data_IF_837398598656
#
_entry.id   IF_837398598656
#
_cell.length_a   1.000
_cell.length_b   1.000
_cell.length_c   1.000
_cell.angle_alpha   90.00
_cell.angle_beta   90.00
_cell.angle_gamma   90.00
#
_symmetry.space_group_name_H-M   'P 1'
#
loop_
_entity.id
_entity.type
_entity.pdbx_description
1 polymer ?
#
# COMPACT_ATOMS: atom_id res chain seq x y z
N UNK A 1 -9.31 53.67 37.25
CA UNK A 1 -9.56 52.39 35.96
C UNK A 1 -9.56 52.68 34.90
N UNK A 2 -8.20 51.84 34.57
CA UNK A 2 -7.42 52.00 33.22
C UNK A 2 -8.53 51.27 32.06
N UNK A 3 -8.56 51.54 31.18
CA UNK A 3 -9.34 50.94 29.69
C UNK A 3 -7.90 50.63 29.19
N UNK A 4 -7.93 49.18 28.98
CA UNK A 4 -6.67 48.46 28.29
C UNK A 4 -7.34 48.76 27.13
N UNK A 5 -6.43 49.05 25.91
CA UNK A 5 -6.79 49.62 24.77
C UNK A 5 -6.08 48.26 23.52
N UNK A 6 -7.16 47.52 23.48
CA UNK A 6 -5.63 46.10 22.49
C UNK A 6 -6.05 47.01 21.17
N UNK A 7 -4.37 46.86 20.56
CA UNK A 7 -4.13 47.17 19.71
C UNK A 7 -3.61 46.17 18.60
N UNK A 8 -4.24 45.94 17.51
CA UNK A 8 -3.92 44.41 16.24
C UNK A 8 -3.75 45.50 15.24
N UNK A 9 -2.51 45.86 15.37
CA UNK A 9 -1.41 46.49 14.38
C UNK A 9 -1.89 45.60 12.97
N UNK A 10 -2.75 45.77 12.09
CA UNK A 10 -2.31 45.11 10.40
C UNK A 10 -2.06 46.42 9.82
N UNK A 11 -0.44 45.96 9.78
CA UNK A 11 0.26 46.30 8.54
C UNK A 11 -0.03 45.46 6.98
N UNK A 12 -1.04 46.38 5.87
CA UNK A 12 -1.48 45.71 4.62
C UNK A 12 -0.14 46.81 3.88
N UNK A 13 0.67 46.23 3.18
CA UNK A 13 0.92 46.07 2.21
C UNK A 13 0.97 45.23 1.05
N UNK A 14 -0.08 46.14 0.24
CA UNK A 14 -0.66 45.60 -0.85
C UNK A 14 0.48 45.26 -1.94
N UNK A 15 0.65 44.30 -2.45
CA UNK A 15 1.55 43.82 -3.93
C UNK A 15 0.78 42.78 -4.78
N UNK A 16 0.50 43.00 -5.61
CA UNK A 16 -0.35 41.97 -6.72
C UNK A 16 1.08 40.62 -6.95
N UNK A 17 -0.15 39.78 -6.38
CA UNK A 17 0.12 38.40 -6.89
C UNK A 17 -0.68 38.08 -6.11
N UNK A 18 -2.15 36.65 -6.43
CA UNK A 18 -2.72 35.73 -5.98
C UNK A 18 -1.98 35.21 -5.03
N UNK A 19 -1.67 35.73 -3.69
CA UNK A 19 -1.14 34.88 -2.52
C UNK A 19 -2.16 34.62 -1.78
N UNK A 20 -2.28 32.88 -1.73
CA UNK A 20 -2.76 32.62 -1.21
C UNK A 20 -2.86 32.90 0.68
N UNK A 21 -4.17 32.99 0.88
CA UNK A 21 -4.33 33.42 2.04
C UNK A 21 -3.65 33.20 3.39
N UNK A 22 -3.09 33.94 3.94
CA UNK A 22 -2.46 33.64 5.10
C UNK A 22 -2.73 32.85 6.01
N UNK A 23 -2.75 31.41 6.77
CA UNK A 23 -3.43 30.45 7.90
C UNK A 23 -3.45 31.38 8.33
N UNK A 24 -4.87 31.50 9.16
CA UNK A 24 -5.25 32.17 10.12
C UNK A 24 -6.08 30.64 11.13
N UNK A 25 -5.46 30.43 12.19
CA UNK A 25 -5.57 29.42 13.32
C UNK A 25 -6.14 30.40 14.77
N UNK A 26 -7.34 29.67 15.07
CA UNK A 26 -8.42 30.10 16.84
C UNK A 26 -8.11 29.07 17.46
N UNK A 27 -7.13 29.27 18.64
CA UNK A 27 -6.98 28.25 19.40
C UNK A 27 -8.27 28.24 20.26
N UNK A 28 -8.72 26.84 20.34
CA UNK A 28 -9.62 26.43 21.13
C UNK A 28 -9.21 25.04 22.24
N UNK A 29 -9.91 26.08 23.61
CA UNK A 29 -9.23 24.74 24.54
C UNK A 29 -10.66 24.03 25.28
N UNK A 30 -10.35 22.50 25.35
CA UNK A 30 -11.07 21.41 25.80
C UNK A 30 -9.71 20.37 25.54
N UNK A 31 -9.79 19.76 26.86
CA UNK A 31 -9.03 18.49 27.31
C UNK A 31 -8.41 17.69 26.91
N UNK A 32 -7.06 17.65 27.53
CA UNK A 32 -5.96 16.95 27.54
C UNK A 32 -4.54 17.56 26.15
N UNK A 33 -5.43 18.68 25.55
CA UNK A 33 -4.61 19.29 24.14
C UNK A 33 -5.02 20.27 24.19
N UNK A 34 -4.18 21.24 23.84
CA UNK A 34 -3.96 22.92 23.27
C UNK A 34 -4.78 22.61 21.87
N UNK A 35 -5.59 22.93 21.58
CA UNK A 35 -6.38 22.87 19.73
C UNK A 35 -6.06 23.98 19.09
N UNK A 36 -5.45 24.11 18.04
CA UNK A 36 -5.52 25.52 16.72
C UNK A 36 -6.23 25.03 15.53
N UNK A 37 -7.10 25.66 15.30
CA UNK A 37 -7.59 25.26 13.87
C UNK A 37 -8.96 26.33 13.35
N UNK A 38 -9.25 26.14 12.32
CA UNK A 38 -9.96 26.87 10.81
C UNK A 38 -11.36 25.72 10.37
N UNK A 39 -11.56 25.87 9.15
CA UNK A 39 -12.46 25.35 8.72
C UNK A 39 -12.05 24.09 8.31
N UNK A 40 -10.68 24.09 7.82
CA UNK A 40 -9.83 23.29 6.70
C UNK A 40 -9.26 22.57 7.51
N UNK A 41 -7.87 23.16 8.75
CA UNK A 41 -6.50 22.23 9.56
C UNK A 41 -7.14 22.52 10.61
N UNK A 42 -6.53 21.83 11.58
CA UNK A 42 -7.24 21.47 12.60
C UNK A 42 -5.67 20.83 13.45
N UNK A 43 -4.65 21.44 14.34
CA UNK A 43 -3.56 20.76 14.93
C UNK A 43 -3.84 20.90 16.46
N UNK A 44 -3.68 19.67 16.72
CA UNK A 44 -3.57 19.23 18.49
C UNK A 44 -2.45 19.12 18.80
N UNK A 45 -1.95 19.91 20.46
CA UNK A 45 -0.61 19.79 21.07
C UNK A 45 -1.12 19.03 22.13
N UNK A 46 -0.55 18.03 22.70
CA UNK A 46 -1.21 17.46 23.99
C UNK A 46 -0.20 18.42 24.91
N UNK A 47 -0.63 18.40 26.37
CA UNK A 47 -0.91 18.84 27.30
C UNK A 47 0.80 18.64 28.24
N UNK A 48 1.45 16.95 27.61
CA UNK A 48 3.08 16.65 27.72
C UNK A 48 3.76 17.12 27.42
N UNK A 49 3.69 17.74 25.86
CA UNK A 49 4.56 18.19 24.80
C UNK A 49 4.89 19.94 26.00
N UNK A 50 5.98 20.36 25.82
CA UNK A 50 7.29 20.99 26.20
C UNK A 50 7.09 22.02 24.88
N UNK A 51 7.36 23.66 26.12
CA UNK A 51 7.48 24.60 24.26
C UNK A 51 6.42 24.28 23.27
N UNK A 52 5.03 24.08 23.42
CA UNK A 52 3.95 24.29 22.46
C UNK A 52 3.73 25.41 21.90
N UNK A 53 4.23 26.43 22.21
CA UNK A 53 4.44 27.67 21.47
C UNK A 53 5.18 27.52 20.42
N UNK A 54 6.56 27.03 20.45
CA UNK A 54 7.62 27.13 19.56
C UNK A 54 6.29 25.50 18.59
N UNK A 55 6.28 24.69 18.91
CA UNK A 55 5.98 23.55 17.94
C UNK A 55 4.95 23.54 17.06
N UNK A 56 4.04 24.97 17.77
CA UNK A 56 2.85 25.26 16.83
C UNK A 56 3.08 26.13 15.80
N UNK A 57 4.03 26.98 16.13
CA UNK A 57 4.86 28.47 15.22
C UNK A 57 5.36 27.23 14.39
N UNK A 58 6.10 26.73 14.23
CA UNK A 58 6.40 25.57 13.53
C UNK A 58 5.89 24.78 12.32
N UNK A 59 4.94 24.42 13.18
CA UNK A 59 4.07 23.82 12.05
C UNK A 59 3.24 24.73 11.51
N UNK A 60 2.71 26.13 11.59
CA UNK A 60 2.33 26.96 11.19
C UNK A 60 3.63 27.30 9.90
N UNK A 61 4.34 27.74 10.06
CA UNK A 61 5.33 27.96 9.41
C UNK A 61 5.29 26.98 7.84
N UNK A 62 5.51 25.99 8.65
CA UNK A 62 5.73 24.79 7.27
C UNK A 62 4.23 25.02 6.55
N UNK A 63 2.98 24.80 6.99
CA UNK A 63 2.02 24.76 6.55
C UNK A 63 1.68 25.81 5.15
N UNK A 64 2.12 27.47 5.75
CA UNK A 64 2.26 28.12 4.99
C UNK A 64 2.56 28.19 3.90
N UNK A 65 4.42 27.05 3.99
CA UNK A 65 4.80 27.73 3.19
C UNK A 65 4.18 26.39 1.75
N UNK A 66 3.73 25.26 2.55
CA UNK A 66 3.13 24.80 1.42
C UNK A 66 1.60 24.94 1.07
N UNK A 67 0.75 25.60 1.41
CA UNK A 67 -0.31 26.79 1.23
C UNK A 67 -0.24 27.70 0.53
N UNK A 68 1.40 28.71 0.14
CA UNK A 68 1.52 29.39 -1.03
C UNK A 68 1.58 28.18 -2.50
N UNK A 69 1.91 27.32 -2.27
CA UNK A 69 2.10 26.35 -3.43
C UNK A 69 0.57 26.02 -4.24
N UNK A 70 -0.63 25.58 -2.81
CA UNK A 70 -2.04 25.56 -3.27
C UNK A 70 -2.40 25.49 -1.84
N UNK A 71 -3.81 26.32 -1.73
CA UNK A 71 -4.86 25.99 -1.14
C UNK A 71 -4.82 24.92 0.04
N UNK A 72 -5.27 24.25 1.14
CA UNK A 72 -5.01 23.18 1.58
C UNK A 72 -6.71 22.90 1.98
N UNK A 73 -7.32 22.11 2.26
CA UNK A 73 -8.54 21.84 2.12
C UNK A 73 -8.75 20.84 3.32
N UNK A 74 -8.39 19.99 3.97
CA UNK A 74 -8.67 18.76 4.81
C UNK A 74 -7.42 18.29 5.62
N UNK A 75 -6.95 18.83 6.59
CA UNK A 75 -5.51 18.69 7.23
C UNK A 75 -5.94 18.14 8.84
N UNK A 76 -5.86 17.30 9.58
CA UNK A 76 -5.57 16.91 11.17
C UNK A 76 -3.94 16.67 11.34
N UNK A 77 -4.25 17.63 12.46
CA UNK A 77 -2.25 17.06 12.64
C UNK A 77 -2.58 17.22 14.90
N UNK A 78 -2.03 15.94 15.08
CA UNK A 78 -2.05 15.66 16.41
C UNK A 78 -0.53 15.19 17.05
N UNK A 79 -0.23 16.11 17.92
CA UNK A 79 1.63 15.90 18.51
C UNK A 79 1.48 15.47 20.04
N UNK A 80 2.29 14.45 20.39
CA UNK A 80 1.68 13.73 21.77
C UNK A 80 3.38 13.03 21.80
N UNK A 81 3.76 12.91 23.08
CA UNK A 81 5.00 12.05 23.61
C UNK A 81 4.60 10.51 23.32
N UNK A 82 3.29 10.20 23.40
CA UNK A 82 2.95 8.72 23.37
C UNK A 82 2.97 8.55 21.58
N UNK A 83 3.68 9.27 20.69
CA UNK A 83 3.54 8.80 19.43
C UNK A 83 5.25 8.20 18.95
N UNK A 84 5.64 7.56 19.55
CA UNK A 84 6.86 6.69 19.03
C UNK A 84 7.35 7.25 17.21
N UNK A 85 6.12 6.82 16.38
CA UNK A 85 6.37 6.68 15.10
C UNK A 85 5.00 7.75 14.78
N UNK A 86 5.08 8.04 13.68
CA UNK A 86 3.78 8.89 12.57
C UNK A 86 2.82 7.94 12.43
N UNK A 87 1.85 7.21 13.32
CA UNK A 87 0.36 6.91 12.82
C UNK A 87 -0.50 7.95 11.89
N UNK A 88 -0.32 6.97 10.53
CA UNK A 88 -0.31 7.81 9.54
C UNK A 88 -1.98 7.37 8.60
N UNK A 89 -2.90 7.39 9.47
CA UNK A 89 -4.20 7.10 8.80
C UNK A 89 -5.16 8.50 8.57
N UNK A 90 -6.20 8.89 8.94
CA UNK A 90 -6.91 10.05 8.11
C UNK A 90 -5.88 11.53 8.51
N UNK A 91 -5.00 11.52 9.35
CA UNK A 91 -4.49 12.78 10.01
C UNK A 91 -3.06 11.64 10.35
N UNK A 92 -2.39 13.33 10.62
CA UNK A 92 -0.72 12.91 10.93
C UNK A 92 -0.54 13.23 12.43
N UNK A 93 -0.04 12.10 13.19
CA UNK A 93 0.13 12.02 14.65
C UNK A 93 1.91 11.53 14.93
N UNK A 94 2.24 12.98 15.57
CA UNK A 94 3.56 12.14 16.08
C UNK A 94 4.37 13.14 17.31
N UNK A 95 5.39 12.82 17.60
CA UNK A 95 6.56 13.48 18.64
C UNK A 95 6.69 14.66 17.89
N UNK A 96 7.00 15.79 19.03
CA UNK A 96 7.41 17.04 18.39
C UNK A 96 8.63 16.71 18.23
N UNK A 97 10.20 15.93 18.13
CA UNK A 97 10.85 15.41 17.97
C UNK A 97 11.10 14.93 16.40
N UNK A 98 10.16 14.78 16.24
CA UNK A 98 9.79 14.27 14.58
C UNK A 98 9.26 15.29 13.51
N UNK A 99 9.01 16.89 13.84
CA UNK A 99 8.72 17.98 13.48
C UNK A 99 9.80 18.42 12.11
N UNK A 100 10.90 18.41 12.67
CA UNK A 100 11.86 18.75 11.68
C UNK A 100 12.80 17.98 10.19
N UNK A 101 12.36 16.46 10.94
CA UNK A 101 12.53 15.72 9.71
C UNK A 101 11.84 15.48 8.23
N UNK A 102 12.85 15.17 6.95
CA UNK A 102 12.23 14.65 5.71
C UNK A 102 10.66 14.16 5.51
N UNK A 103 10.74 13.36 6.28
CA UNK A 103 9.39 12.21 6.60
C UNK A 103 8.44 13.23 6.56
N UNK A 104 8.84 13.87 7.87
CA UNK A 104 6.94 14.33 8.17
C UNK A 104 6.74 15.70 7.39
N UNK A 105 8.12 16.59 6.86
CA UNK A 105 7.68 17.79 5.76
C UNK A 105 6.62 16.73 4.46
N UNK A 106 7.43 15.80 3.82
CA UNK A 106 6.66 15.03 2.55
C UNK A 106 5.01 14.17 3.25
N UNK A 107 5.22 14.03 4.41
CA UNK A 107 3.40 13.89 5.05
C UNK A 107 2.55 15.30 5.23
N UNK A 108 3.32 16.31 5.65
CA UNK A 108 2.47 17.42 5.54
C UNK A 108 1.97 17.50 4.24
N UNK A 109 3.03 17.54 2.82
CA UNK A 109 2.19 17.77 1.79
C UNK A 109 1.40 17.06 1.61
N UNK A 110 1.58 15.69 1.50
CA UNK A 110 0.45 14.57 0.94
C UNK A 110 -1.03 14.77 1.83
N UNK A 111 -0.73 14.82 3.03
CA UNK A 111 -2.23 14.87 4.15
C UNK A 111 -2.74 16.10 3.71
N UNK A 112 -2.06 17.09 3.24
CA UNK A 112 -2.51 18.66 2.56
C UNK A 112 -3.20 18.48 1.49
N UNK A 113 -2.75 17.77 0.86
CA UNK A 113 -3.53 17.60 -0.70
C UNK A 113 -4.10 16.35 -1.20
N UNK A 114 -4.18 15.50 -0.28
CA UNK A 114 -4.67 14.28 0.02
C UNK A 114 -3.65 13.41 -1.33
N UNK A 115 -2.32 13.37 -1.24
CA UNK A 115 -1.93 12.57 -2.39
C UNK A 115 -1.07 11.25 -1.58
N UNK A 116 -1.39 10.33 -2.71
CA UNK A 116 -0.66 9.13 -1.85
C UNK A 116 0.38 8.28 -2.60
N UNK A 117 0.73 8.63 -3.43
CA UNK A 117 2.42 8.44 -3.84
C UNK A 117 3.20 9.01 -3.14
N UNK A 118 4.16 8.63 -3.10
CA UNK A 118 5.66 8.77 -2.31
C UNK A 118 6.10 9.13 -3.87
N UNK A 119 6.02 9.47 -4.98
CA UNK A 119 6.82 9.88 -6.03
C UNK A 119 6.20 11.41 -6.53
N UNK A 120 5.02 11.89 -6.21
CA UNK A 120 4.53 12.79 -6.01
C UNK A 120 4.94 13.28 -4.85
N UNK A 121 4.98 13.13 -3.73
CA UNK A 121 5.55 13.87 -2.31
C UNK A 121 6.99 13.94 -2.69
N UNK A 122 7.31 13.21 -3.31
CA UNK A 122 9.18 13.67 -3.70
C UNK A 122 9.46 14.60 -3.92
N UNK A 123 8.55 14.54 -5.14
CA UNK A 123 9.05 15.46 -5.73
C UNK A 123 8.48 17.26 -5.54
N UNK A 124 7.21 17.53 -4.67
CA UNK A 124 6.92 18.37 -4.64
C UNK A 124 7.10 18.77 -3.01
N UNK A 125 7.70 17.82 -2.41
CA UNK A 125 8.85 18.00 -1.53
C UNK A 125 10.11 19.06 -1.66
N UNK A 126 11.10 18.51 -2.77
CA UNK A 126 12.16 19.15 -3.61
C UNK A 126 11.78 20.35 -4.14
N UNK A 127 10.10 20.73 -4.82
CA UNK A 127 9.89 21.85 -5.30
C UNK A 127 9.37 22.84 -4.51
N UNK A 128 9.16 22.87 -3.02
CA UNK A 128 8.36 23.58 -2.39
C UNK A 128 9.68 23.74 -1.37
N UNK A 129 10.09 23.08 -0.96
CA UNK A 129 11.43 23.49 -0.23
C UNK A 129 12.77 23.86 -0.72
N UNK A 130 12.72 24.13 -2.09
CA UNK A 130 13.87 24.71 -2.78
C UNK A 130 15.14 23.66 -2.60
N UNK A 131 14.84 22.22 -2.89
CA UNK A 131 16.20 21.59 -1.88
C UNK A 131 16.83 21.45 -3.52
N UNK A 132 18.05 21.85 -3.03
CA UNK A 132 19.21 21.59 -4.61
C UNK A 132 19.42 20.19 -4.51
N UNK A 133 19.88 19.90 -5.99
CA UNK A 133 20.21 18.55 -6.57
C UNK A 133 21.77 18.09 -6.01
N UNK A 134 21.55 16.49 -6.14
CA UNK A 134 22.53 15.97 -6.12
C UNK A 134 22.61 15.56 -7.51
N UNK A 135 23.77 15.68 -8.52
CA UNK A 135 23.21 15.08 -9.51
C UNK A 135 23.16 13.70 -9.49
N UNK A 136 22.01 12.70 -10.08
CA UNK A 136 21.85 11.36 -9.75
C UNK A 136 21.55 11.57 -11.77
N UNK A 137 22.76 10.20 -12.46
CA UNK A 137 22.24 10.08 -13.84
C UNK A 137 20.95 8.67 -13.72
N UNK A 138 19.86 9.10 -13.20
CA UNK A 138 18.85 8.31 -13.49
C UNK A 138 18.59 7.58 -14.89
N UNK A 139 19.05 8.55 -15.81
CA UNK A 139 18.74 8.03 -17.01
C UNK A 139 19.96 7.16 -17.65
N UNK A 140 20.82 6.57 -17.16
CA UNK A 140 21.97 6.22 -17.10
C UNK A 140 21.08 4.41 -16.48
N UNK A 141 20.49 4.62 -15.78
CA UNK A 141 20.33 3.96 -14.89
C UNK A 141 18.98 2.99 -15.36
N UNK A 142 18.11 3.66 -15.37
CA UNK A 142 16.71 3.33 -16.34
C UNK A 142 17.24 2.54 -17.64
N UNK A 143 17.93 3.03 -18.36
CA UNK A 143 18.77 2.49 -19.91
C UNK A 143 18.64 0.68 -19.43
N UNK A 144 18.92 0.39 -18.09
CA UNK A 144 19.22 -0.86 -17.65
C UNK A 144 18.55 -1.72 -16.74
N UNK A 145 17.55 -1.00 -16.39
CA UNK A 145 16.38 -1.28 -15.29
C UNK A 145 15.19 -1.09 -15.32
N UNK A 146 14.66 -1.50 -14.90
CA UNK A 146 12.89 -1.23 -15.15
C UNK A 146 12.34 0.00 -14.46
N UNK A 147 11.88 0.88 -15.05
CA UNK A 147 11.14 2.27 -14.33
C UNK A 147 9.88 1.67 -13.80
N UNK A 148 9.78 1.95 -12.64
CA UNK A 148 8.62 1.99 -11.57
C UNK A 148 8.69 2.94 -10.85
N UNK A 149 7.35 3.81 -10.84
CA UNK A 149 7.11 5.06 -9.76
C UNK A 149 6.17 4.08 -8.51
N UNK A 150 6.52 3.06 -8.34
CA UNK A 150 5.40 2.56 -6.74
C UNK A 150 6.67 2.57 -5.41
N UNK A 151 5.87 2.63 -4.81
CA UNK A 151 6.33 3.28 -3.35
C UNK A 151 7.45 2.59 -2.90
N UNK A 152 7.27 1.08 -3.24
CA UNK A 152 8.37 0.21 -1.90
C UNK A 152 9.57 0.20 -2.32
N UNK A 153 9.86 0.88 -4.19
CA UNK A 153 11.13 0.92 -4.39
C UNK A 153 12.05 2.36 -4.28
N UNK A 154 11.12 3.04 -2.99
CA UNK A 154 11.83 4.21 -2.06
C UNK A 154 12.72 3.57 -0.77
N UNK A 155 12.17 2.22 -1.00
CA UNK A 155 13.01 1.70 0.41
C UNK A 155 13.44 0.94 0.95
N UNK A 156 15.01 0.77 1.47
CA UNK A 156 15.37 -0.37 1.67
C UNK A 156 14.91 -1.54 2.99
N UNK A 157 14.15 -2.39 3.14
CA UNK A 157 15.35 -3.53 2.02
C UNK A 157 14.95 -3.86 0.44
N UNK A 158 13.73 -3.45 -0.02
CA UNK A 158 13.30 -3.66 -1.02
C UNK A 158 13.41 -3.28 -1.99
N UNK A 159 14.19 -2.22 -2.00
CA UNK A 159 14.93 -1.24 -2.81
C UNK A 159 16.30 -1.22 -2.35
N UNK A 160 17.15 -1.48 -3.59
CA UNK A 160 18.85 -1.03 -3.26
C UNK A 160 19.06 0.56 -2.85
N UNK A 161 20.02 0.58 -2.20
CA UNK A 161 20.06 2.41 -1.93
C UNK A 161 20.73 2.96 -3.41
N UNK A 162 20.94 2.33 -4.53
CA UNK A 162 21.19 3.08 -5.61
C UNK A 162 19.77 3.05 -6.63
N UNK A 163 19.43 1.86 -6.85
CA UNK A 163 17.43 2.42 -6.87
C UNK A 163 16.66 3.40 -6.12
N UNK A 164 16.77 3.36 -4.69
CA UNK A 164 16.41 4.90 -3.83
C UNK A 164 16.30 5.93 -4.62
N UNK A 165 18.32 5.93 -5.04
CA UNK A 165 18.65 7.35 -5.28
C UNK A 165 18.17 7.95 -6.11
N UNK A 166 17.88 7.03 -7.48
CA UNK A 166 17.26 6.67 -8.83
C UNK A 166 16.21 7.03 -8.76
N UNK A 167 15.01 6.48 -8.19
CA UNK A 167 13.66 6.68 -7.93
C UNK A 167 13.06 8.15 -7.46
N UNK A 168 14.12 8.74 -6.44
CA UNK A 168 13.75 10.22 -5.94
C UNK A 168 14.21 10.52 -6.96
N UNK A 169 15.86 10.71 -7.81
CA UNK A 169 15.92 11.79 -9.03
C UNK A 169 14.72 11.71 -9.83
N UNK A 170 14.45 10.97 -9.99
CA UNK A 170 13.50 10.65 -11.49
C UNK A 170 12.20 11.20 -11.12
N UNK A 171 11.76 10.93 -9.68
CA UNK A 171 10.57 11.53 -9.57
C UNK A 171 10.58 13.15 -9.17
N UNK A 172 11.55 13.72 -8.94
CA UNK A 172 11.91 15.32 -8.95
C UNK A 172 11.64 15.75 -9.79
N UNK A 173 12.26 15.06 -11.31
CA UNK A 173 12.53 15.83 -12.55
C UNK A 173 10.88 15.70 -12.92
N UNK A 174 10.75 14.60 -12.87
CA UNK A 174 9.05 14.48 -13.27
C UNK A 174 8.19 15.25 -13.08
N UNK A 175 8.20 15.43 -11.66
CA UNK A 175 7.27 16.10 -10.81
C UNK A 175 7.51 17.95 -11.18
N UNK A 176 8.69 18.50 -11.69
CA UNK A 176 9.71 19.34 -11.95
C UNK A 176 8.94 19.35 -13.40
N UNK A 177 9.16 18.17 -14.84
CA UNK A 177 8.79 18.54 -15.42
C UNK A 177 7.15 18.43 -16.09
N UNK A 178 6.28 17.70 -15.02
CA UNK A 178 4.46 18.23 -15.06
C UNK A 178 4.55 19.59 -14.60
N UNK A 179 4.79 19.93 -13.78
CA UNK A 179 4.67 21.62 -13.33
C UNK A 179 4.95 22.35 -14.40
N UNK A 180 6.08 22.24 -14.97
CA UNK A 180 6.67 22.81 -16.46
C UNK A 180 5.06 23.01 -17.82
N UNK A 181 5.03 21.68 -17.22
CA UNK A 181 3.46 21.18 -18.64
C UNK A 181 2.18 21.79 -17.84
N UNK A 182 1.67 23.03 -17.35
CA UNK A 182 0.82 23.27 -16.54
C UNK A 182 0.15 21.93 -15.83
N UNK A 183 0.42 21.13 -15.49
CA UNK A 183 0.00 19.34 -14.68
C UNK A 183 -0.39 19.92 -13.48
N UNK A 184 -0.18 21.21 -12.91
CA UNK A 184 -0.13 21.48 -11.38
C UNK A 184 -1.56 20.55 -10.57
N UNK A 185 -2.35 20.78 -11.46
CA UNK A 185 -4.01 20.40 -10.99
C UNK A 185 -3.73 19.19 -11.01
N UNK A 186 -3.57 18.00 -11.56
CA UNK A 186 -3.65 16.83 -11.70
C UNK A 186 -2.63 16.05 -10.96
N UNK A 187 -1.50 16.79 -10.38
CA UNK A 187 -0.45 16.22 -9.52
C UNK A 187 -1.20 16.78 -8.16
N UNK A 188 -1.86 17.98 -7.98
CA UNK A 188 -2.50 17.68 -6.35
C UNK A 188 -3.56 16.94 -6.48
N UNK A 189 -4.45 16.49 -7.23
CA UNK A 189 -5.74 15.70 -7.16
C UNK A 189 -4.83 14.54 -7.19
N UNK A 190 -3.97 14.17 -7.37
CA UNK A 190 -2.90 12.65 -7.39
C UNK A 190 -3.66 11.88 -8.64
N UNK A 191 -4.05 12.42 -9.98
CA UNK A 191 -4.78 12.23 -11.08
C UNK A 191 -3.65 11.92 -11.92
N UNK A 192 -2.75 11.75 -11.79
CA UNK A 192 -1.62 11.76 -13.42
C UNK A 192 -1.80 10.33 -14.14
N UNK A 193 -1.55 10.39 -15.32
CA UNK A 193 -2.20 9.41 -16.34
C UNK A 193 -0.77 8.67 -16.28
N UNK A 194 -0.25 7.84 -17.48
CA UNK A 194 0.94 7.15 -18.19
C UNK A 194 0.79 8.15 -19.39
N UNK A 195 0.00 8.58 -19.76
CA UNK A 195 0.09 9.86 -20.63
C UNK A 195 0.61 11.04 -20.35
N UNK A 196 0.71 11.10 -19.27
CA UNK A 196 0.96 12.60 -19.24
C UNK A 196 2.68 12.44 -18.74
N UNK A 197 3.25 11.06 -18.70
CA UNK A 197 4.86 10.80 -18.09
C UNK A 197 5.27 10.28 -20.17
N UNK A 198 4.37 10.08 -20.59
CA UNK A 198 5.53 9.42 -21.82
C UNK A 198 6.09 10.28 -22.69
N UNK A 199 6.01 11.57 -22.73
CA UNK A 199 7.16 12.39 -23.45
C UNK A 199 7.85 12.41 -22.59
N UNK A 200 7.70 12.58 -21.36
CA UNK A 200 9.30 13.18 -20.08
C UNK A 200 10.15 11.71 -20.39
N UNK A 201 9.84 10.66 -20.42
CA UNK A 201 10.63 9.11 -20.58
C UNK A 201 10.89 8.56 -22.00
N UNK A 202 10.18 9.52 -23.14
CA UNK A 202 10.73 9.45 -24.43
C UNK A 202 12.12 10.28 -25.04
N UNK A 203 12.11 11.71 -23.73
CA UNK A 203 13.19 12.57 -24.20
C UNK A 203 14.39 12.08 -23.20
N UNK A 204 13.86 11.02 -22.59
CA UNK A 204 15.27 10.51 -21.62
C UNK A 204 15.81 9.17 -22.06
N UNK A 205 14.90 8.66 -23.23
CA UNK A 205 15.18 7.48 -23.59
C UNK A 205 14.80 6.33 -22.29
N UNK A 206 13.95 6.28 -21.35
CA UNK A 206 13.69 5.61 -20.35
C UNK A 206 12.06 4.72 -20.98
N UNK A 207 12.56 3.31 -20.73
CA UNK A 207 11.50 2.50 -21.15
C UNK A 207 10.29 2.58 -20.20
N UNK A 208 9.02 2.28 -20.75
CA UNK A 208 7.82 3.23 -19.66
C UNK A 208 7.22 1.50 -19.72
N UNK A 209 7.53 0.26 -20.51
CA UNK A 209 6.65 -1.11 -20.77
C UNK A 209 6.20 -1.74 -19.19
N UNK A 210 7.30 -1.97 -18.48
CA UNK A 210 6.87 -2.18 -17.01
C UNK A 210 5.87 -1.32 -16.30
N UNK A 211 6.26 -0.29 -16.45
CA UNK A 211 5.14 1.17 -15.57
C UNK A 211 4.03 1.15 -16.11
N UNK A 212 3.35 0.29 -17.32
CA UNK A 212 2.43 0.02 -18.34
C UNK A 212 1.73 -1.27 -17.77
N UNK A 213 2.69 -2.08 -17.41
CA UNK A 213 2.10 -3.06 -16.96
C UNK A 213 1.67 -3.20 -15.50
N UNK A 214 1.99 -2.40 -14.40
CA UNK A 214 1.64 -1.76 -13.28
C UNK A 214 0.67 -0.75 -13.51
N UNK A 215 0.26 -0.23 -14.37
CA UNK A 215 -0.63 1.29 -14.14
C UNK A 215 -1.42 1.71 -13.00
N UNK A 216 -1.87 0.28 -13.02
CA UNK A 216 -3.29 0.38 -11.59
C UNK A 216 -2.51 0.64 -10.89
N UNK A 217 -1.41 0.09 -10.30
CA UNK A 217 -0.60 0.60 -9.00
C UNK A 217 -0.51 2.38 -8.89
N UNK A 218 -0.74 3.04 -10.10
CA UNK A 218 0.04 4.57 -10.47
C UNK A 218 -1.45 5.37 -9.95
N UNK A 219 -1.01 6.01 -8.90
CA UNK A 219 -2.08 7.36 -8.44
C UNK A 219 -2.52 6.98 -7.09
N UNK A 220 -2.70 5.16 -6.81
CA UNK A 220 -3.32 4.85 -5.27
C UNK A 220 -2.37 4.57 -4.24
N UNK A 221 -1.23 4.28 -4.20
CA UNK A 221 -0.15 3.61 -2.67
C UNK A 221 0.36 4.48 -2.45
N UNK A 222 0.37 4.61 -1.20
CA UNK A 222 1.18 4.94 -0.10
C UNK A 222 2.07 4.12 0.70
N UNK A 223 4.04 3.80 0.69
CA UNK A 223 4.30 3.26 1.40
C UNK A 223 4.99 4.00 2.40
N UNK A 224 5.11 3.89 3.88
CA UNK A 224 5.89 4.55 4.86
C UNK A 224 6.44 3.69 5.87
N UNK A 225 7.72 3.98 6.28
CA UNK A 225 8.35 2.73 7.42
C UNK A 225 8.29 3.26 8.96
N UNK A 226 7.58 2.05 9.73
CA UNK A 226 6.82 2.60 11.08
C UNK A 226 7.90 1.86 12.00
N UNK A 227 8.82 1.76 12.38
CA UNK A 227 9.82 1.29 13.32
C UNK A 227 10.31 0.41 12.53
N UNK A 228 10.51 -1.15 12.80
CA UNK A 228 10.43 -1.91 11.92
C UNK A 228 9.71 -3.05 11.27
N UNK A 229 8.76 -1.86 10.46
CA UNK A 229 7.73 -2.61 9.80
C UNK A 229 7.63 -1.36 8.28
N UNK A 230 7.30 -2.17 7.58
CA UNK A 230 6.97 -1.25 6.32
C UNK A 230 5.11 -1.81 5.66
N UNK A 231 4.92 -0.37 6.01
CA UNK A 231 2.95 -0.33 5.59
C UNK A 231 2.96 0.39 4.33
N UNK A 232 2.71 -0.45 3.40
CA UNK A 232 2.05 -0.31 2.50
C UNK A 232 0.33 -0.26 2.68
N UNK A 233 -0.16 1.12 2.17
CA UNK A 233 -1.84 1.27 2.28
C UNK A 233 -2.04 2.07 0.47
N UNK A 234 -3.07 1.66 -0.03
CA UNK A 234 -3.77 2.07 -1.27
C UNK A 234 -4.56 3.10 -0.84
N UNK A 235 -5.75 3.65 -1.79
CA UNK A 235 -6.68 4.39 -1.74
C UNK A 235 -7.85 4.46 -1.66
N UNK A 236 -7.94 3.11 -2.42
CA UNK A 236 -9.78 2.94 -2.57
C UNK A 236 -9.99 2.44 -1.19
N UNK A 237 -11.27 2.68 -1.13
CA UNK A 237 -12.36 1.98 0.29
C UNK A 237 -12.51 0.75 -0.10
N UNK A 238 -12.99 0.71 -1.29
CA UNK A 238 -13.53 -0.49 -2.39
C UNK A 238 -12.23 -1.65 -2.67
N UNK A 239 -11.74 -2.40 -2.13
CA UNK A 239 -10.92 -3.95 -2.83
C UNK A 239 -9.40 -2.94 -2.58
N UNK A 240 -9.72 -2.14 -1.21
CA UNK A 240 -8.53 -1.56 -1.19
C UNK A 240 -7.73 -2.52 -0.12
N UNK A 241 -6.37 -2.46 0.44
CA UNK A 241 -5.85 -2.73 1.60
C UNK A 241 -4.71 -1.96 2.00
N UNK A 242 -4.28 -2.44 3.16
CA UNK A 242 -3.49 -2.14 4.06
C UNK A 242 -2.74 -3.29 4.58
N UNK A 243 -1.19 -3.41 4.02
CA UNK A 243 -0.26 -4.57 4.06
C UNK A 243 0.75 -3.94 5.38
N UNK A 244 0.85 -4.94 6.20
CA UNK A 244 2.37 -4.64 7.10
C UNK A 244 3.43 -5.92 6.73
N UNK A 245 4.42 -5.20 6.62
CA UNK A 245 5.68 -6.24 6.65
C UNK A 245 6.64 -5.99 7.67
N UNK A 246 7.09 -7.36 8.06
CA UNK A 246 7.98 -6.99 9.39
C UNK A 246 9.61 -6.92 7.91
N UNK A 247 10.31 -6.08 8.58
CA UNK A 247 11.68 -5.14 8.37
C UNK A 247 12.65 -6.50 8.52
N UNK A 248 12.41 -6.83 9.81
CA UNK A 248 13.35 -7.90 10.68
C UNK A 248 13.27 -9.72 9.59
N UNK A 249 12.08 -9.65 9.61
CA UNK A 249 12.04 -10.74 8.76
C UNK A 249 12.68 -10.91 6.96
N UNK A 250 12.04 -9.56 6.49
CA UNK A 250 13.16 -9.61 5.44
C UNK A 250 14.39 -9.48 5.04
N UNK A 251 15.31 -8.64 6.19
CA UNK A 251 16.40 -8.54 6.40
C UNK A 251 17.08 -10.36 6.75
N UNK A 252 16.24 -10.62 7.47
CA UNK A 252 16.83 -12.52 7.79
C UNK A 252 16.91 -13.25 6.33
N UNK A 253 16.32 -13.01 5.79
CA UNK A 253 15.87 -13.58 4.51
C UNK A 253 15.43 -15.32 5.29
N UNK A 254 14.44 -14.99 6.15
CA UNK A 254 13.48 -16.06 6.30
C UNK A 254 12.80 -16.32 4.72
N UNK A 255 12.71 -18.10 5.06
CA UNK A 255 11.80 -18.30 3.57
C UNK A 255 10.58 -18.16 3.28
N UNK A 256 9.61 -17.36 3.98
CA UNK A 256 8.59 -16.88 4.03
C UNK A 256 8.57 -15.75 3.60
N UNK A 257 9.72 -14.63 3.44
CA UNK A 257 9.74 -13.50 3.14
C UNK A 257 10.51 -13.20 1.72
N UNK A 258 10.77 -14.25 1.43
CA UNK A 258 11.20 -14.23 0.15
C UNK A 258 10.21 -14.06 -1.27
N UNK A 259 8.85 -14.27 -0.48
CA UNK A 259 8.01 -13.95 -1.30
C UNK A 259 8.11 -12.46 -2.14
N UNK A 260 8.76 -12.04 -0.87
CA UNK A 260 8.22 -10.27 -0.92
C UNK A 260 9.25 -9.52 -0.83
N UNK A 261 10.54 -10.07 -0.74
CA UNK A 261 11.83 -9.50 -0.58
C UNK A 261 11.78 -8.60 -1.55
N UNK A 262 11.93 -8.15 -2.43
CA UNK A 262 12.28 -6.99 -3.56
C UNK A 262 10.55 -6.05 -3.77
N UNK A 263 10.77 -4.96 -4.54
CA UNK A 263 9.83 -4.26 -4.81
C UNK A 263 9.02 -4.78 -5.92
N UNK A 264 9.59 -4.98 -6.87
CA UNK A 264 8.95 -6.08 -7.85
C UNK A 264 7.65 -6.95 -7.69
N UNK A 265 8.50 -7.78 -6.40
CA UNK A 265 7.53 -9.02 -5.82
C UNK A 265 6.64 -8.48 -5.69
N UNK A 266 6.43 -7.25 -4.71
CA UNK A 266 5.63 -6.68 -4.09
C UNK A 266 4.43 -6.01 -4.88
N UNK A 267 4.65 -5.74 -6.35
CA UNK A 267 4.09 -5.46 -6.94
C UNK A 267 3.26 -6.10 -7.61
N UNK A 268 4.07 -7.49 -7.81
CA UNK A 268 3.44 -8.37 -8.80
C UNK A 268 2.23 -9.42 -7.81
N UNK A 269 2.48 -9.06 -6.85
CA UNK A 269 0.96 -9.93 -5.50
C UNK A 269 0.07 -8.52 -5.46
N UNK A 270 0.06 -7.56 -4.79
CA UNK A 270 -0.64 -6.87 -5.01
C UNK A 270 -1.64 -6.48 -6.22
N UNK A 271 -0.78 -6.59 -7.43
CA UNK A 271 -1.71 -6.67 -8.63
C UNK A 271 -2.53 -7.84 -8.95
N UNK A 272 -2.09 -9.04 -7.92
CA UNK A 272 -2.75 -10.47 -8.18
C UNK A 272 -3.83 -10.16 -6.86
N UNK A 273 -3.67 -9.42 -5.94
CA UNK A 273 -4.17 -9.41 -5.19
C UNK A 273 -5.72 -8.46 -5.60
N UNK A 274 -5.82 -7.80 -6.03
CA UNK A 274 -6.62 -6.45 -6.90
C UNK A 274 -7.18 -7.56 -7.81
N UNK A 275 -6.47 -8.71 -8.66
CA UNK A 275 -7.55 -9.55 -10.15
C UNK A 275 -7.85 -10.59 -9.03
N UNK A 276 -7.87 -10.60 -8.24
CA UNK A 276 -8.11 -12.28 -7.85
C UNK A 276 -9.28 -11.61 -7.12
N UNK A 277 -9.43 -10.48 -6.43
CA UNK A 277 -10.48 -9.99 -5.69
C UNK A 277 -11.56 -9.65 -6.73
N UNK A 278 -11.31 -9.33 -7.80
CA UNK A 278 -12.26 -8.38 -8.82
C UNK A 278 -12.77 -9.60 -9.58
N UNK A 279 -11.98 -10.86 -9.56
CA UNK A 279 -12.42 -11.93 -9.97
C UNK A 279 -13.46 -12.98 -9.30
N UNK A 280 -12.83 -13.03 -7.90
CA UNK A 280 -14.56 -13.24 -7.43
C UNK A 280 -15.60 -12.93 -7.23
N UNK A 281 -15.96 -11.43 -6.77
CA UNK A 281 -16.73 -10.61 -7.23
C UNK A 281 -17.23 -10.65 -7.85
N UNK A 282 -17.06 -10.52 -9.67
CA UNK A 282 -17.97 -10.83 -10.57
C UNK A 282 -18.23 -12.60 -10.56
N UNK A 283 -17.01 -13.16 -10.09
CA UNK A 283 -17.63 -14.95 -10.51
C UNK A 283 -18.62 -14.95 -9.46
N UNK A 284 -19.34 -14.19 -8.24
CA UNK A 284 -20.55 -14.07 -7.40
C UNK A 284 -21.41 -13.37 -7.99
N UNK A 285 -21.27 -12.60 -8.96
CA UNK A 285 -22.16 -11.83 -9.38
C UNK A 285 -22.99 -12.38 -10.65
N UNK A 286 -21.92 -13.68 -11.28
CA UNK A 286 -22.15 -14.15 -12.34
C UNK A 286 -23.23 -15.64 -12.13
N UNK A 287 -22.89 -16.18 -11.23
CA UNK A 287 -23.07 -17.58 -10.70
C UNK A 287 -23.90 -17.95 -9.62
N UNK A 288 -24.44 -16.36 -8.77
CA UNK A 288 -25.28 -16.30 -7.78
C UNK A 288 -26.58 -14.90 -7.84
N UNK A 289 -26.32 -14.59 -9.56
CA UNK A 289 -27.03 -13.17 -9.26
C UNK A 289 -28.29 -13.07 -8.24
N UNK A 290 -28.82 -13.73 -8.09
CA UNK A 290 -30.02 -13.59 -7.06
C UNK A 290 -29.57 -13.23 -5.58
N UNK A 291 -28.44 -14.03 -4.98
CA UNK A 291 -27.74 -14.00 -4.00
C UNK A 291 -26.94 -11.95 -3.97
N UNK A 292 -26.28 -12.16 -5.31
CA UNK A 292 -25.78 -10.49 -5.45
C UNK A 292 -26.76 -9.49 -5.04
N UNK A 293 -27.71 -9.71 -5.94
CA UNK A 293 -28.91 -8.93 -5.88
C UNK A 293 -29.16 -8.42 -4.66
N UNK A 294 -29.15 -9.71 -3.84
CA UNK A 294 -29.80 -9.02 -2.20
C UNK A 294 -28.48 -8.57 -1.68
N UNK A 295 -27.46 -9.24 -1.71
CA UNK A 295 -26.40 -8.84 -0.51
C UNK A 295 -25.29 -7.95 -1.57
N UNK A 296 -25.63 -7.09 -2.37
CA UNK A 296 -24.56 -6.22 -3.57
C UNK A 296 -24.10 -4.87 -2.41
N UNK A 297 -24.86 -4.68 -1.47
CA UNK A 297 -24.03 -3.42 -0.93
C UNK A 297 -23.28 -3.97 -0.01
N UNK A 298 -23.36 -5.00 0.40
CA UNK A 298 -22.12 -5.36 1.38
C UNK A 298 -21.07 -5.77 0.23
N UNK A 299 -21.39 -6.82 -0.80
CA UNK A 299 -20.36 -6.91 -1.35
C UNK A 299 -19.56 -6.36 -2.37
N UNK A 300 -20.13 -4.66 -2.16
CA UNK A 300 -19.59 -3.85 -3.28
C UNK A 300 -18.78 -2.71 -2.30
N UNK A 301 -19.59 -2.91 -0.94
CA UNK A 301 -18.75 -1.59 0.54
C UNK A 301 -18.06 -2.53 1.42
N UNK A 302 -17.64 -3.94 1.09
CA UNK A 302 -16.24 -4.67 2.10
C UNK A 302 -15.21 -3.87 2.50
N UNK A 303 -15.01 -3.46 3.50
CA UNK A 303 -13.87 -3.00 4.67
C UNK A 303 -12.67 -3.07 4.46
N UNK A 304 -11.57 -2.02 4.31
CA UNK A 304 -10.42 -2.28 3.56
C UNK A 304 -9.73 -3.20 4.69
N UNK A 305 -9.42 -4.44 3.77
CA UNK A 305 -8.20 -5.10 4.67
C UNK A 305 -7.31 -5.19 5.26
N UNK A 306 -6.65 -5.66 5.84
CA UNK A 306 -5.29 -5.29 6.75
C UNK A 306 -4.68 -6.86 6.51
N UNK A 307 -3.66 -6.97 5.46
CA UNK A 307 -3.27 -7.86 5.39
C UNK A 307 -1.41 -7.68 6.36
N UNK A 308 -1.41 -8.85 7.60
CA UNK A 308 -0.17 -9.07 7.89
C UNK A 308 0.69 -10.28 7.59
N UNK A 309 2.17 -9.77 6.74
CA UNK A 309 3.11 -10.53 5.99
C UNK A 309 4.00 -11.03 7.72
N UNK A 310 3.11 -12.31 7.90
CA UNK A 310 4.15 -12.52 9.38
C UNK A 310 4.58 -14.04 9.37
N UNK A 311 5.91 -14.65 9.42
CA UNK A 311 6.64 -15.77 9.26
C UNK A 311 6.18 -16.49 10.60
N UNK A 312 6.03 -15.66 11.87
CA UNK A 312 6.33 -16.15 13.33
C UNK A 312 4.97 -16.31 13.91
N UNK A 313 3.83 -16.23 13.26
CA UNK A 313 2.51 -16.41 14.12
C UNK A 313 1.94 -17.77 14.18
N UNK A 314 1.92 -18.23 15.30
CA UNK A 314 2.20 -19.65 16.26
C UNK A 314 0.75 -20.13 15.59
N UNK A 315 -0.66 -19.45 14.81
CA UNK A 315 -1.76 -19.55 14.43
C UNK A 315 -2.10 -21.19 14.29
N UNK A 316 -0.63 -21.77 13.92
CA UNK A 316 -1.29 -23.29 13.03
C UNK A 316 -1.93 -23.59 12.28
N UNK A 317 -2.10 -22.36 11.65
CA UNK A 317 -2.75 -22.39 9.84
C UNK A 317 -1.93 -23.02 8.77
N UNK A 318 -2.14 -23.72 7.94
CA UNK A 318 -1.29 -24.09 6.83
C UNK A 318 -0.94 -22.92 5.85
N UNK A 319 -0.55 -21.95 5.67
CA UNK A 319 -0.01 -20.82 4.80
C UNK A 319 -1.38 -19.02 5.06
N UNK A 320 -1.84 -19.43 5.48
CA UNK A 320 -2.70 -18.21 6.11
C UNK A 320 -3.71 -18.01 7.30
N UNK A 321 -4.37 -16.62 7.61
CA UNK A 321 -6.06 -17.34 8.24
C UNK A 321 -6.47 -15.44 8.53
N UNK A 322 -8.05 -15.66 8.21
CA UNK A 322 -8.71 -14.52 8.87
C UNK A 322 -8.84 -14.14 10.40
N UNK A 323 -8.65 -13.27 11.05
CA UNK A 323 -8.44 -13.26 12.61
C UNK A 323 -9.87 -12.94 12.53
N UNK A 324 -10.53 -13.42 13.31
CA UNK A 324 -12.26 -13.77 13.54
C UNK A 324 -12.62 -12.64 14.38
N UNK A 325 -13.46 -11.46 13.54
CA UNK A 325 -13.97 -10.28 14.24
C UNK A 325 -13.06 -9.31 14.39
N UNK A 326 -12.14 -9.18 13.70
CA UNK A 326 -10.97 -7.85 12.81
C UNK A 326 -11.04 -7.83 11.29
N UNK A 327 -10.74 -6.84 10.90
CA UNK A 327 -10.25 -6.55 9.35
C UNK A 327 -8.71 -7.29 9.01
N UNK A 328 -8.04 -8.63 9.53
CA UNK A 328 -7.07 -8.97 9.61
C UNK A 328 -6.66 -10.05 9.36
N UNK A 329 -5.80 -10.24 8.13
CA UNK A 329 -5.77 -11.53 7.50
C UNK A 329 -4.21 -11.74 7.52
N UNK A 330 -3.81 -12.43 8.04
CA UNK A 330 -2.70 -13.22 8.30
C UNK A 330 -2.01 -13.93 7.11
N UNK A 331 -0.91 -13.86 6.51
CA UNK A 331 0.21 -14.80 5.39
C UNK A 331 1.11 -15.15 5.77
N UNK A 332 1.38 -16.48 5.53
CA UNK A 332 2.76 -16.77 5.65
C UNK A 332 3.48 -17.26 3.90
N UNK A 333 1.94 -18.04 3.23
CA UNK A 333 1.84 -17.94 1.77
C UNK A 333 1.33 -17.01 1.07
N UNK A 334 1.41 -15.96 -0.02
CA UNK A 334 0.84 -15.03 -0.35
C UNK A 334 -0.25 -15.83 -1.40
N UNK A 335 0.14 -16.82 -1.83
CA UNK A 335 -1.18 -17.62 -2.53
C UNK A 335 -2.26 -18.23 -1.87
N UNK A 336 -2.26 -18.11 -0.81
CA UNK A 336 -3.67 -18.30 -0.05
C UNK A 336 -4.52 -17.17 -0.26
N UNK A 337 -3.93 -15.74 -0.15
CA UNK A 337 -4.43 -14.61 -0.21
C UNK A 337 -6.41 -14.27 -0.97
N UNK A 338 -6.47 -15.32 -1.92
CA UNK A 338 -8.14 -14.84 -2.55
C UNK A 338 -8.95 -16.11 -1.48
N UNK A 339 -8.54 -17.18 -1.21
CA UNK A 339 -8.99 -18.17 0.29
C UNK A 339 -9.53 -17.22 1.28
N UNK A 340 -8.58 -16.56 1.90
CA UNK A 340 -8.38 -15.75 3.48
C UNK A 340 -9.66 -14.79 2.96
N UNK A 341 -9.39 -13.58 1.69
CA UNK A 341 -10.09 -12.91 1.45
C UNK A 341 -11.71 -13.39 1.24
N UNK A 342 -11.95 -14.75 1.04
CA UNK A 342 -13.44 -15.06 1.15
C UNK A 342 -14.01 -15.17 2.23
N UNK A 343 -13.06 -15.75 3.33
CA UNK A 343 -13.49 -15.45 4.84
C UNK A 343 -13.33 -14.28 5.49
N UNK A 344 -13.09 -12.84 5.00
CA UNK A 344 -13.26 -11.77 5.37
C UNK A 344 -14.31 -10.99 4.56
N UNK A 345 -14.14 -11.20 3.47
CA UNK A 345 -15.74 -10.81 2.69
C UNK A 345 -16.90 -11.61 3.60
N UNK A 346 -16.74 -12.53 3.58
CA UNK A 346 -18.16 -13.43 4.02
C UNK A 346 -18.47 -13.40 5.65
N UNK A 347 -17.09 -12.93 6.46
CA UNK A 347 -17.52 -13.04 8.01
C UNK A 347 -18.09 -11.71 8.58
N UNK A 348 -17.59 -10.84 8.31
CA UNK A 348 -17.40 -9.51 8.96
C UNK A 348 -18.63 -8.88 8.18
N UNK A 349 -18.29 -8.61 6.77
CA UNK A 349 -19.46 -8.30 5.74
C UNK A 349 -20.68 -8.52 6.21
N UNK A 350 -20.71 -10.10 6.43
CA UNK A 350 -21.80 -10.10 7.00
C UNK A 350 -22.81 -10.44 8.42
N UNK A 351 -21.63 -10.73 9.24
CA UNK A 351 -21.65 -10.40 10.30
C UNK A 351 -22.83 -8.91 10.56
N UNK A 352 -22.36 -8.09 10.08
CA UNK A 352 -23.30 -7.21 10.35
C UNK A 352 -24.69 -6.54 10.14
N UNK A 353 -24.84 -8.07 9.13
CA UNK A 353 -26.52 -8.11 8.69
C UNK A 353 -27.27 -9.05 9.84
N UNK A 354 -26.21 -9.36 10.64
CA UNK A 354 -27.04 -10.59 11.38
C UNK A 354 -26.75 -11.91 10.77
N UNK A 355 -25.89 -12.16 9.75
CA UNK A 355 -25.88 -13.67 8.90
C UNK A 355 -24.48 -14.02 9.32
N UNK A 356 -23.94 -14.92 10.82
CA UNK A 356 -23.04 -15.49 11.17
C UNK A 356 -23.23 -17.04 10.86
N UNK A 357 -22.11 -16.97 9.51
CA UNK A 357 -21.51 -17.85 9.02
C UNK A 357 -20.18 -18.61 10.02
N UNK A 358 -19.45 -17.94 10.92
CA UNK A 358 -18.84 -18.40 11.75
C UNK A 358 -19.13 -19.46 12.88
N UNK A 359 -20.45 -19.70 12.90
CA UNK A 359 -20.83 -20.94 13.64
C UNK A 359 -20.39 -22.18 13.25
N UNK A 360 -20.29 -23.29 14.30
CA UNK A 360 -19.37 -24.35 13.89
C UNK A 360 -20.20 -25.22 13.10
N UNK A 361 -21.39 -25.08 13.19
CA UNK A 361 -22.05 -25.60 11.44
C UNK A 361 -21.81 -25.08 10.44
N UNK A 362 -21.68 -23.80 10.16
CA UNK A 362 -21.15 -23.50 8.84
C UNK A 362 -19.54 -23.10 8.85
N UNK A 363 -18.85 -23.57 9.51
CA UNK A 363 -17.68 -23.76 9.09
C UNK A 363 -17.11 -24.94 8.09
N UNK A 364 -18.24 -25.96 8.19
CA UNK A 364 -17.82 -26.26 6.48
C UNK A 364 -18.18 -25.72 5.37
N UNK A 365 -19.36 -24.88 5.35
CA UNK A 365 -19.64 -24.44 4.10
C UNK A 365 -18.91 -22.77 4.12
N UNK A 366 -18.20 -22.42 4.98
CA UNK A 366 -17.40 -21.37 5.21
C UNK A 366 -16.33 -22.06 4.49
N UNK A 367 -15.11 -22.94 4.60
CA UNK A 367 -14.32 -22.87 3.79
C UNK A 367 -15.08 -23.90 2.51
N UNK A 368 -15.81 -24.12 2.69
CA UNK A 368 -16.57 -25.05 1.20
C UNK A 368 -16.62 -23.59 0.02
N UNK A 369 -17.05 -22.27 0.70
CA UNK A 369 -17.21 -21.27 -0.26
C UNK A 369 -16.26 -20.86 -0.65
N UNK A 370 -15.15 -20.42 0.51
CA UNK A 370 -13.71 -19.96 0.30
C UNK A 370 -12.84 -21.01 -0.60
N UNK A 371 -12.91 -21.75 -0.54
CA UNK A 371 -12.50 -23.25 -1.36
C UNK A 371 -12.52 -22.97 -2.45
N UNK A 372 -14.02 -22.98 -3.32
CA UNK A 372 -14.87 -23.00 -4.18
C UNK A 372 -14.06 -21.63 -5.13
N UNK A 373 -14.61 -20.39 -4.45
CA UNK A 373 -13.98 -19.11 -4.94
C UNK A 373 -12.43 -19.49 -5.46
N UNK A 374 -11.60 -19.26 -4.35
CA UNK A 374 -10.04 -19.62 -4.60
C UNK A 374 -10.15 -20.22 -5.80
N UNK A 375 -10.40 -21.60 -5.87
CA UNK A 375 -10.29 -22.76 -6.96
C UNK A 375 -10.73 -21.79 -8.06
N UNK A 376 -12.05 -21.73 -8.36
CA UNK A 376 -12.76 -21.57 -9.45
C UNK A 376 -12.10 -20.10 -10.13
N UNK A 377 -11.53 -18.69 -9.37
CA UNK A 377 -11.69 -17.40 -9.85
C UNK A 377 -9.96 -16.47 -9.42
N UNK A 378 -9.12 -17.57 -8.83
CA UNK A 378 -7.90 -17.27 -8.14
C UNK A 378 -6.70 -17.04 -9.45
N UNK A 379 -6.35 -16.02 -9.65
CA UNK A 379 -4.59 -16.98 -10.19
C UNK A 379 -4.04 -17.49 -9.15
N UNK A 380 -3.86 -16.94 -8.08
CA UNK A 380 -2.88 -17.73 -7.33
C UNK A 380 -3.08 -19.40 -7.29
N UNK A 381 -4.62 -20.04 -7.37
CA UNK A 381 -5.02 -21.38 -7.47
C UNK A 381 -3.94 -21.70 -8.36
N UNK A 382 -4.13 -21.23 -10.02
CA UNK A 382 -3.44 -21.55 -10.93
C UNK A 382 -1.95 -21.77 -10.42
N UNK A 383 -1.27 -20.80 -9.87
CA UNK A 383 -0.14 -20.93 -10.00
C UNK A 383 0.14 -22.02 -8.91
N UNK A 384 -0.18 -21.98 -7.97
CA UNK A 384 -0.40 -23.49 -7.02
C UNK A 384 -0.56 -24.88 -8.22
N UNK A 385 -1.08 -24.81 -8.96
CA UNK A 385 -1.29 -25.92 -9.73
C UNK A 385 0.19 -26.16 -10.74
N UNK A 386 -0.15 -24.89 -11.04
CA UNK A 386 1.43 -25.04 -11.97
C UNK A 386 2.53 -25.27 -11.59
N UNK A 387 3.00 -24.89 -10.43
CA UNK A 387 3.75 -25.45 -9.13
C UNK A 387 3.64 -26.84 -8.87
N UNK A 388 2.54 -27.62 -8.81
CA UNK A 388 2.74 -29.16 -8.63
C UNK A 388 2.71 -29.58 -9.81
N UNK A 389 2.35 -29.27 -10.55
CA UNK A 389 2.85 -30.30 -11.89
C UNK A 389 3.89 -30.34 -12.42
N UNK A 390 4.65 -28.77 -12.44
CA UNK A 390 6.70 -28.84 -12.42
C UNK A 390 6.62 -29.93 -11.39
N UNK A 391 6.32 -29.73 -9.82
CA UNK A 391 7.29 -30.46 -9.11
C UNK A 391 7.04 -32.16 -9.61
N UNK A 392 5.66 -32.51 -9.64
CA UNK A 392 5.30 -34.16 -10.18
C UNK A 392 6.41 -34.44 -11.42
N UNK A 393 6.27 -33.90 -11.97
CA UNK A 393 7.08 -33.86 -13.72
C UNK A 393 8.56 -33.81 -13.89
N UNK A 394 9.39 -32.64 -13.07
CA UNK A 394 10.90 -32.44 -12.67
C UNK A 394 11.29 -32.87 -11.44
N UNK A 395 11.24 -33.87 -11.04
CA UNK A 395 11.27 -34.19 -9.32
C UNK A 395 12.95 -34.51 -8.78
N UNK A 396 13.67 -34.68 -9.92
CA UNK A 396 14.95 -34.69 -9.85
C UNK A 396 16.37 -33.02 -9.68
N UNK A 397 15.42 -32.36 -10.39
CA UNK A 397 15.81 -30.95 -9.80
C UNK A 397 15.42 -30.50 -8.76
N UNK A 398 14.25 -30.95 -8.62
CA UNK A 398 13.57 -30.05 -6.98
C UNK A 398 13.69 -31.09 -5.92
N UNK A 399 14.38 -32.04 -6.23
CA UNK A 399 15.04 -33.12 -4.91
C UNK A 399 16.58 -32.66 -4.78
N UNK A 400 17.11 -31.50 -5.13
CA UNK A 400 18.86 -31.58 -5.77
C UNK A 400 18.67 -30.73 -4.70
N UNK A 401 19.71 -30.89 -3.20
CA UNK A 401 20.24 -29.74 -2.22
C UNK A 401 19.56 -30.25 -1.25
N UNK A 402 18.27 -30.85 -1.18
CA UNK A 402 17.65 -31.27 -0.25
C UNK A 402 18.27 -31.95 1.56
N UNK A 403 19.33 -32.59 0.76
CA UNK A 403 19.76 -33.55 2.12
C UNK A 403 19.40 -34.93 2.56
N UNK A 404 18.08 -35.23 1.20
CA UNK A 404 17.31 -36.27 1.39
C UNK A 404 18.31 -38.03 1.63
N UNK A 405 17.88 -38.74 2.50
CA UNK A 405 18.89 -40.49 1.64
C UNK A 405 18.38 -41.06 0.96
N UNK A 406 18.77 -41.50 0.24
CA UNK A 406 18.34 -42.64 -0.83
C UNK A 406 17.43 -43.12 -0.99
N UNK A 407 16.62 -44.00 0.52
CA UNK A 407 15.21 -44.38 0.58
C UNK A 407 13.76 -43.24 0.19
N UNK A 408 14.57 -42.21 0.93
CA UNK A 408 13.37 -40.81 0.77
C UNK A 408 13.32 -40.50 -0.29
N UNK A 409 14.76 -40.40 -1.38
CA UNK A 409 14.30 -40.28 -2.67
C UNK A 409 13.50 -41.14 -3.86
N UNK A 410 14.15 -42.39 -3.49
CA UNK A 410 13.33 -43.32 -3.99
C UNK A 410 11.95 -43.12 -3.64
N UNK A 411 11.45 -43.14 -2.27
CA UNK A 411 10.01 -43.02 -2.12
C UNK A 411 8.90 -41.73 -2.52
N UNK A 412 9.70 -40.91 -2.41
CA UNK A 412 9.27 -39.62 -3.21
C UNK A 412 9.05 -39.45 -4.98
N UNK A 413 9.82 -40.14 -5.34
CA UNK A 413 9.97 -40.64 -6.82
C UNK A 413 9.13 -41.61 -7.04
N UNK A 414 8.87 -42.73 -6.46
CA UNK A 414 7.30 -43.73 -6.56
C UNK A 414 6.06 -42.72 -6.35
N UNK A 415 5.99 -42.03 -5.54
CA UNK A 415 4.69 -41.54 -5.51
C UNK A 415 4.48 -40.41 -6.30
N UNK A 416 5.67 -39.52 -7.04
CA UNK A 416 5.18 -38.60 -8.14
C UNK A 416 5.10 -39.36 -9.34
N UNK A 417 5.17 -40.51 -9.64
CA UNK A 417 5.11 -41.57 -10.82
C UNK A 417 3.80 -42.07 -10.71
N UNK A 418 3.35 -42.46 -9.42
CA UNK A 418 2.05 -42.91 -9.05
C UNK A 418 1.01 -41.74 -9.34
N UNK A 419 1.21 -40.49 -9.09
CA UNK A 419 0.33 -39.06 -9.25
C UNK A 419 0.72 -38.59 -10.88
N UNK A 420 1.42 -38.68 -11.57
CA UNK A 420 1.90 -38.24 -13.28
C UNK A 420 0.51 -39.62 -13.75
N UNK A 421 0.87 -41.44 -13.06
CA UNK A 421 0.30 -42.12 -14.13
C UNK A 421 -1.37 -41.78 -13.66
N UNK A 422 -2.01 -41.53 -12.46
CA UNK A 422 -3.25 -40.82 -12.40
C UNK A 422 -4.07 -39.84 -13.56
N UNK A 423 -2.93 -38.80 -13.33
CA UNK A 423 -3.20 -37.52 -14.20
C UNK A 423 -3.51 -38.04 -15.73
N UNK A 424 -2.40 -39.10 -16.31
CA UNK A 424 -2.73 -39.60 -17.64
C UNK A 424 -3.55 -40.53 -17.91
N UNK A 425 -3.86 -41.04 -17.08
CA UNK A 425 -5.10 -42.60 -17.26
C UNK A 425 -6.08 -41.55 -17.01
N UNK A 426 -6.69 -40.44 -16.45
CA UNK A 426 -7.98 -39.44 -16.34
C UNK A 426 -7.51 -38.48 -18.00
N UNK A 427 -6.68 -38.51 -19.15
CA UNK A 427 -6.43 -37.68 -19.59
C UNK A 427 -6.10 -36.28 -19.33
N UNK A 428 -5.77 -36.04 -18.37
CA UNK A 428 -5.12 -34.37 -17.47
C UNK A 428 -3.82 -34.40 -17.95
N UNK A 429 -4.02 -33.35 -19.26
CA UNK A 429 -2.21 -33.00 -19.59
C UNK A 429 -1.92 -32.17 -19.26
N UNK A 430 -0.99 -32.21 -17.63
CA UNK A 430 -0.08 -31.19 -17.01
C UNK A 430 1.07 -30.37 -17.68
N UNK A 431 1.05 -30.56 -18.94
CA UNK A 431 1.62 -29.42 -19.95
C UNK A 431 0.91 -28.25 -20.41
N UNK A 432 -0.69 -28.87 -20.34
CA UNK A 432 -1.57 -27.59 -20.77
C UNK A 432 -2.76 -27.11 -19.57
N UNK A 433 -2.15 -26.18 -18.76
CA UNK A 433 -2.78 -25.90 -17.58
C UNK A 433 -3.89 -24.83 -18.09
N UNK A 434 -3.72 -24.29 -19.36
CA UNK A 434 -4.97 -23.78 -19.79
C UNK A 434 -6.00 -24.27 -19.78
N UNK A 435 -6.03 -25.26 -20.31
CA UNK A 435 -7.12 -26.71 -20.71
C UNK A 435 -7.83 -26.82 -19.39
N UNK A 436 -6.93 -27.42 -18.18
CA UNK A 436 -6.73 -27.88 -17.28
C UNK A 436 -7.89 -26.62 -16.24
N UNK A 437 -7.59 -25.23 -16.43
CA UNK A 437 -8.29 -24.49 -15.69
C UNK A 437 -9.23 -23.86 -16.09
N UNK A 438 -9.63 -24.53 -17.74
CA UNK A 438 -10.91 -24.08 -18.13
C UNK A 438 -11.84 -24.78 -18.03
N UNK A 439 -11.61 -26.21 -17.81
CA UNK A 439 -12.83 -27.66 -17.55
C UNK A 439 -12.90 -27.31 -15.86
#
# INVERSE_FOLDING_TARGET
>A
MRKILLLILIVLLIGCSKKNEQILLFEAGSGGYTTYQNDNIKIKISDNIDEKESVYTYILNELQKINEFSPIENLEIQISKQYIVPNIDEGIKCDAKFLETEEFKKELIRKSYGIYDNWISEGLYAKIYEIEKKEVDYTTYYANNEFSLFGARFFEPFATKEEVENVQAASRDLVKYLLENNKKEEIIKNNISISDIEEWTKERGIDLSYQNEIQSLMNRMEVYRVADKFIINTREEINGFKIDISIAEVKAQYSTALQYDTAEKIEEIILRFDRDTLAIKNGIEGEAPKFYTEYKEILNNVPKVKYIFNSNDDGGAYGGYLKLGSDEIHLMDMSVHAHEYCHFLFDNSFKEKGIDISSPLSLWIDEGIANYLDVVYSEAYIKNIEYGFYVISDITEHLEGQGLTGSQLEAIQELNYHELSILVENNIDIYNIDEIVKE
#
